data_IF_808620257464
#
_entry.id   IF_808620257464
#
_cell.length_a   1.000
_cell.length_b   1.000
_cell.length_c   1.000
_cell.angle_alpha   90.00
_cell.angle_beta   90.00
_cell.angle_gamma   90.00
#
_symmetry.space_group_name_H-M   'P 1'
#
loop_
_entity.id
_entity.type
_entity.pdbx_description
1 polymer ?
#
# COMPACT_ATOMS: atom_id res chain seq x y z
N UNK A 1 -32.08 31.04 30.29
CA UNK A 1 -32.29 31.19 28.59
C UNK A 1 -30.53 30.98 27.96
N UNK A 2 -30.16 30.16 27.64
CA UNK A 2 -28.99 29.74 26.78
C UNK A 2 -27.71 29.36 27.46
N UNK A 3 -27.79 28.13 27.55
CA UNK A 3 -26.34 27.18 27.53
C UNK A 3 -25.69 27.38 26.02
N UNK A 4 -24.86 27.68 25.99
CA UNK A 4 -23.57 27.30 24.78
C UNK A 4 -23.89 25.95 24.11
N UNK A 5 -23.65 25.31 23.34
CA UNK A 5 -23.22 24.49 22.41
C UNK A 5 -22.33 24.20 21.49
N UNK A 6 -21.58 24.97 21.48
CA UNK A 6 -20.17 25.06 19.75
C UNK A 6 -19.32 23.48 19.71
N UNK A 7 -20.70 23.26 18.87
CA UNK A 7 -19.90 21.72 18.53
C UNK A 7 -18.76 22.07 18.03
N UNK A 8 -17.48 21.26 18.31
CA UNK A 8 -16.32 21.32 17.62
C UNK A 8 -16.56 20.24 17.08
N UNK A 9 -16.74 20.04 16.08
CA UNK A 9 -16.65 19.20 14.77
C UNK A 9 -15.45 18.94 14.34
N UNK A 10 -14.42 18.54 15.30
CA UNK A 10 -13.31 17.65 15.03
C UNK A 10 -13.34 16.70 13.54
N UNK A 11 -13.10 17.95 12.54
CA UNK A 11 -13.38 17.63 11.28
C UNK A 11 -11.90 16.08 11.31
N UNK A 12 -11.95 15.01 11.76
CA UNK A 12 -11.41 14.16 11.70
C UNK A 12 -10.76 13.97 10.01
N UNK A 13 -9.25 14.79 9.93
CA UNK A 13 -9.24 15.13 8.40
C UNK A 13 -8.86 13.38 8.05
N UNK A 14 -10.16 13.14 6.85
CA UNK A 14 -9.83 12.07 6.47
C UNK A 14 -8.31 11.96 5.93
N UNK A 15 -7.47 11.66 6.53
CA UNK A 15 -6.09 10.96 5.58
C UNK A 15 -6.28 10.62 4.48
N UNK A 16 -5.69 10.62 3.30
CA UNK A 16 -5.85 10.18 1.83
C UNK A 16 -5.05 8.92 2.42
N UNK A 17 -5.97 7.85 1.63
CA UNK A 17 -5.52 6.55 1.79
C UNK A 17 -4.22 6.53 1.10
N UNK A 18 -2.85 6.22 1.45
CA UNK A 18 -1.84 6.36 1.05
C UNK A 18 -1.82 4.89 0.66
N UNK A 19 -1.23 4.84 -1.31
CA UNK A 19 -1.22 3.77 -1.54
C UNK A 19 0.33 3.31 -1.43
N UNK A 20 0.90 2.27 -2.33
CA UNK A 20 2.34 1.34 -1.83
C UNK A 20 3.12 2.87 -2.18
N UNK A 21 2.66 2.99 -3.88
CA UNK A 21 3.96 4.13 -4.63
C UNK A 21 3.64 5.28 -3.66
N UNK A 22 2.64 5.71 -3.01
CA UNK A 22 3.21 7.04 -1.94
C UNK A 22 3.87 6.95 -0.79
N UNK A 23 4.50 4.99 -0.86
CA UNK A 23 5.40 5.13 0.44
C UNK A 23 6.86 4.70 -0.32
N UNK A 24 6.71 4.63 -2.01
CA UNK A 24 7.98 4.62 -2.84
C UNK A 24 8.47 5.73 -3.03
N UNK A 25 7.69 6.96 -3.26
CA UNK A 25 7.96 8.38 -2.99
C UNK A 25 8.33 9.16 -1.66
N UNK A 26 7.77 10.02 -1.44
CA UNK A 26 8.20 11.18 -0.22
C UNK A 26 6.89 11.14 0.09
N UNK A 27 5.89 10.52 -0.02
CA UNK A 27 4.40 10.28 1.01
C UNK A 27 3.45 11.45 0.09
N UNK A 28 4.13 12.83 -0.64
CA UNK A 28 2.88 13.15 -1.22
C UNK A 28 2.94 13.66 -2.96
N UNK A 29 4.15 13.07 -3.18
CA UNK A 29 3.60 12.09 -5.01
C UNK A 29 4.24 10.67 -5.16
N UNK A 30 3.56 10.29 -5.35
CA UNK A 30 3.45 8.84 -6.11
C UNK A 30 4.98 8.46 -6.88
N UNK A 31 5.41 7.42 -6.57
CA UNK A 31 6.52 6.73 -7.10
C UNK A 31 5.99 5.59 -7.46
N UNK A 32 5.87 5.12 -8.87
CA UNK A 32 5.65 3.95 -9.70
C UNK A 32 6.27 3.45 -10.40
N UNK A 33 6.96 2.12 -10.23
CA UNK A 33 8.52 2.14 -10.94
C UNK A 33 8.06 1.02 -12.04
N UNK A 34 9.29 0.84 -13.22
CA UNK A 34 8.87 0.84 -13.94
C UNK A 34 8.73 -1.72 -14.02
N UNK A 35 8.89 -1.76 -13.13
CA UNK A 35 8.86 -3.50 -12.67
C UNK A 35 7.16 -3.38 -12.21
N UNK A 36 6.79 -2.71 -11.69
CA UNK A 36 5.29 -2.47 -11.44
C UNK A 36 3.98 -2.26 -12.53
N UNK A 37 4.28 -3.75 -13.18
CA UNK A 37 3.68 -3.77 -14.24
C UNK A 37 2.09 -4.64 -13.91
N UNK A 38 1.20 -4.62 -14.76
CA UNK A 38 -0.04 -4.93 -14.90
C UNK A 38 -0.95 -5.00 -13.78
N UNK A 39 -0.93 -3.73 -12.72
CA UNK A 39 -1.33 -3.18 -11.92
C UNK A 39 -2.97 -2.90 -11.52
N UNK A 40 -3.41 -4.11 -10.85
CA UNK A 40 -4.95 -4.23 -9.92
C UNK A 40 -5.29 -4.09 -8.84
N UNK A 41 -6.18 -3.34 -8.20
CA UNK A 41 -6.52 -2.73 -7.13
C UNK A 41 -8.20 -3.67 -6.88
N UNK A 42 -8.22 -4.32 -5.92
CA UNK A 42 -8.98 -4.80 -5.17
C UNK A 42 -9.43 -3.75 -3.94
N UNK A 43 -10.55 -4.09 -3.54
CA UNK A 43 -11.06 -3.19 -2.91
C UNK A 43 -12.09 -4.24 -1.56
N UNK A 44 -12.24 -4.69 -0.87
CA UNK A 44 -12.91 -5.62 -0.08
C UNK A 44 -12.84 -5.46 1.64
N UNK A 45 -14.35 -5.53 1.98
CA UNK A 45 -14.63 -5.44 3.52
C UNK A 45 -13.86 -4.46 4.38
N UNK A 46 -13.46 -3.78 4.32
CA UNK A 46 -12.86 -2.37 4.95
C UNK A 46 -10.95 -2.62 4.14
N UNK A 47 -10.50 -3.52 3.24
CA UNK A 47 -9.37 -3.82 3.09
C UNK A 47 -8.74 -3.56 1.51
N UNK A 48 -8.18 -3.21 1.61
CA UNK A 48 -7.31 -2.68 -0.36
C UNK A 48 -6.27 -3.77 -0.28
N UNK A 49 -6.21 -4.16 -1.40
CA UNK A 49 -5.09 -5.16 -1.89
C UNK A 49 -4.47 -4.79 -2.91
N UNK A 50 -3.24 -4.40 -3.33
CA UNK A 50 -2.83 -4.10 -4.19
C UNK A 50 -2.21 -5.18 -5.43
N UNK A 51 -2.22 -5.69 -6.56
CA UNK A 51 -1.71 -6.97 -7.28
C UNK A 51 -0.89 -6.06 -8.01
N UNK A 52 0.87 -6.59 -8.13
CA UNK A 52 1.22 -6.39 -9.64
C UNK A 52 2.30 -7.85 -9.78
N UNK A 53 2.32 -7.24 -11.07
CA UNK A 53 3.24 -8.19 -12.00
C UNK A 53 4.42 -7.70 -12.32
N UNK A 54 5.21 -8.54 -12.30
CA UNK A 54 6.97 -8.06 -12.50
C UNK A 54 7.67 -8.91 -13.09
N UNK A 55 8.13 -8.54 -14.59
CA UNK A 55 9.16 -9.63 -15.13
C UNK A 55 10.43 -9.58 -14.70
N UNK A 56 10.95 -8.77 -13.29
CA UNK A 56 12.04 -9.14 -12.80
C UNK A 56 11.80 -8.75 -11.28
N UNK A 57 11.92 -9.79 -10.66
CA UNK A 57 11.54 -9.58 -9.36
C UNK A 57 13.50 -8.67 -8.34
N UNK A 58 14.00 -9.20 -8.74
CA UNK A 58 15.46 -8.96 -8.64
C UNK A 58 15.70 -7.10 -8.85
N UNK A 59 14.71 -5.91 -10.23
CA UNK A 59 14.76 -5.32 -10.06
C UNK A 59 13.95 -4.58 -8.99
N UNK A 60 12.73 -5.37 -8.61
CA UNK A 60 11.84 -5.06 -7.44
C UNK A 60 11.78 -4.60 -6.33
N UNK A 61 12.94 -6.13 -5.80
CA UNK A 61 13.68 -6.29 -4.51
C UNK A 61 13.85 -5.20 -3.14
N UNK A 62 14.35 -3.93 -4.02
CA UNK A 62 14.83 -2.56 -3.01
C UNK A 62 13.66 -2.17 -2.62
N UNK A 63 13.12 -1.94 -3.33
CA UNK A 63 11.31 -1.13 -3.34
C UNK A 63 10.27 -2.02 -2.04
N UNK A 64 10.37 -3.06 -2.58
CA UNK A 64 9.42 -4.34 -1.66
C UNK A 64 10.31 -4.21 -0.32
N UNK A 65 11.24 -4.00 0.22
CA UNK A 65 12.20 -3.79 1.18
C UNK A 65 11.45 -2.79 2.07
N UNK A 66 11.89 -1.49 1.18
CA UNK A 66 11.69 -0.24 1.42
C UNK A 66 9.58 -0.52 1.69
N UNK A 67 9.00 -1.10 1.22
CA UNK A 67 7.69 -1.04 1.59
C UNK A 67 7.23 -1.71 2.60
N UNK A 68 8.14 -2.97 2.62
CA UNK A 68 7.51 -3.38 4.51
C UNK A 68 8.25 -3.03 5.60
N UNK A 69 9.39 -1.84 5.65
CA UNK A 69 9.35 -1.28 6.80
C UNK A 69 8.78 -0.18 6.74
N UNK A 70 8.06 0.27 5.57
CA UNK A 70 6.87 1.42 5.55
C UNK A 70 5.50 0.66 5.74
N UNK A 71 5.24 -0.58 6.70
CA UNK A 71 4.53 -1.20 7.61
C UNK A 71 3.50 -2.12 6.26
N UNK A 72 4.02 -1.70 4.87
CA UNK A 72 3.24 -2.96 4.07
C UNK A 72 3.22 -4.47 4.43
N UNK A 73 2.50 -4.80 4.33
CA UNK A 73 2.38 -6.38 3.98
C UNK A 73 2.80 -7.20 2.85
N UNK A 74 4.12 -7.51 2.36
CA UNK A 74 4.26 -7.70 1.24
C UNK A 74 3.96 -9.43 1.26
N UNK A 75 3.50 -9.86 0.01
CA UNK A 75 3.58 -11.11 -0.33
C UNK A 75 3.74 -11.22 -1.72
N UNK A 76 5.12 -11.92 -2.16
CA UNK A 76 5.49 -12.57 -3.51
C UNK A 76 5.03 -13.89 -3.60
N UNK A 77 4.93 -14.27 -4.98
CA UNK A 77 3.90 -15.48 -5.47
C UNK A 77 5.56 -15.48 -6.90
N UNK A 78 6.22 -16.35 -7.27
CA UNK A 78 7.25 -16.69 -7.65
C UNK A 78 7.00 -17.27 -8.67
N UNK A 79 7.28 -17.12 -10.04
CA UNK A 79 7.35 -18.84 -10.91
C UNK A 79 7.91 -19.66 -10.67
N UNK A 80 8.09 -20.85 -10.33
CA UNK A 80 8.16 -21.69 -9.59
C UNK A 80 9.79 -22.40 -10.54
N UNK A 81 9.17 -22.26 -12.64
CA UNK A 81 10.48 -22.60 -13.25
C UNK A 81 11.11 -21.50 -13.26
N UNK A 82 10.94 -20.28 -12.95
CA UNK A 82 11.63 -19.81 -13.20
C UNK A 82 12.38 -18.57 -12.19
N UNK A 83 12.83 -18.51 -10.96
CA UNK A 83 13.05 -18.24 -9.57
C UNK A 83 13.61 -17.27 -9.64
N UNK A 84 13.55 -15.67 -9.23
CA UNK A 84 13.95 -14.47 -9.34
C UNK A 84 13.17 -13.36 -10.44
N UNK A 85 12.62 -14.15 -11.82
CA UNK A 85 12.30 -13.61 -13.04
C UNK A 85 10.73 -13.10 -12.98
N UNK A 86 9.58 -13.71 -13.44
CA UNK A 86 8.28 -12.82 -13.54
C UNK A 86 7.79 -13.57 -12.03
N UNK A 87 7.63 -12.35 -11.22
CA UNK A 87 6.30 -12.81 -10.29
C UNK A 87 4.76 -11.73 -10.03
N UNK A 88 4.31 -12.36 -9.00
CA UNK A 88 3.15 -11.77 -8.86
C UNK A 88 3.39 -11.52 -7.48
N UNK A 89 2.93 -10.08 -7.29
CA UNK A 89 3.45 -9.10 -6.19
C UNK A 89 1.89 -8.53 -5.52
N UNK A 90 1.60 -9.24 -3.93
CA UNK A 90 0.59 -8.74 -3.08
C UNK A 90 0.59 -7.95 -2.30
N UNK A 91 0.45 -7.07 -2.24
CA UNK A 91 0.46 -5.17 -1.15
C UNK A 91 -0.64 -5.25 -0.75
N UNK A 92 -0.50 -5.24 1.00
CA UNK A 92 -1.76 -4.86 1.79
C UNK A 92 -1.04 -3.92 3.11
N UNK A 93 -1.82 -3.33 3.23
CA UNK A 93 -1.96 -2.56 4.62
C UNK A 93 -2.24 -3.69 5.48
N UNK A 94 -1.56 -3.97 6.45
CA UNK A 94 -2.13 -4.63 8.11
C UNK A 94 -2.65 -3.54 8.43
N UNK A 95 -4.07 -3.76 8.79
CA UNK A 95 -5.21 -2.67 9.31
C UNK A 95 -4.38 -1.85 10.69
N UNK A 96 -4.53 -0.58 10.75
CA UNK A 96 -3.52 -0.50 11.94
C UNK A 96 -5.05 -0.47 12.82
N UNK A 97 -5.70 -1.34 13.05
CA UNK A 97 -6.60 -1.87 14.15
C UNK A 97 -5.77 -1.89 15.51
N UNK A 98 -5.18 -1.41 16.21
CA UNK A 98 -4.84 -1.19 16.93
C UNK A 98 -4.39 0.48 17.51
N UNK A 99 -6.01 0.87 17.62
CA UNK A 99 -6.24 2.28 18.60
C UNK A 99 -7.65 2.37 19.14
N UNK A 100 -7.84 0.88 19.87
CA UNK A 100 -8.86 1.45 20.72
C UNK A 100 -8.03 0.58 22.04
#
# INVERSE_FOLDING_TARGET
MNDTITALHEQRRVRPLRTPYHSLGDGHEMLVPDWAQHRSVYRTSGRTLYLVETESLDEARGDLERLGRAGWDVRVDEDPASPGSRARIALSRRDLAKAA
#
